data_IF_164026605527
#
_entry.id   IF_164026605527
#
_cell.length_a   1.000
_cell.length_b   1.000
_cell.length_c   1.000
_cell.angle_alpha   90.00
_cell.angle_beta   90.00
_cell.angle_gamma   90.00
#
_symmetry.space_group_name_H-M   'P 1'
#
loop_
_entity.id
_entity.type
_entity.pdbx_description
1 polymer ?
#
# COMPACT_ATOMS: atom_id res chain seq x y z
N UNK A 1 -37.03 -9.19 12.90
CA UNK A 1 -36.75 -10.06 12.07
C UNK A 1 -37.09 -9.05 11.13
N UNK A 2 -36.13 -8.71 10.14
CA UNK A 2 -36.61 -7.47 8.71
C UNK A 2 -37.49 -8.71 7.68
N UNK A 3 -38.30 -7.74 6.98
CA UNK A 3 -39.22 -8.36 6.04
C UNK A 3 -38.44 -8.95 4.94
N UNK A 4 -38.68 -9.86 3.93
CA UNK A 4 -38.77 -10.34 3.10
C UNK A 4 -37.65 -9.43 2.10
N UNK A 5 -37.83 -8.27 1.72
CA UNK A 5 -38.14 -7.16 0.85
C UNK A 5 -36.46 -6.63 1.41
N UNK A 6 -36.45 -6.30 2.76
CA UNK A 6 -35.38 -5.77 3.45
C UNK A 6 -34.37 -6.57 3.48
N UNK A 7 -34.47 -8.01 3.53
CA UNK A 7 -33.44 -9.09 3.05
C UNK A 7 -32.54 -9.30 1.61
N UNK A 8 -33.72 -8.86 0.80
CA UNK A 8 -32.76 -9.34 -0.75
C UNK A 8 -32.66 -7.91 -1.54
N UNK A 9 -33.09 -6.74 -0.86
CA UNK A 9 -32.53 -5.18 -1.15
C UNK A 9 -32.19 -4.69 0.67
N UNK A 10 -31.24 -4.86 1.27
CA UNK A 10 -30.91 -4.45 2.38
C UNK A 10 -30.60 -2.80 2.02
N UNK A 11 -31.40 -1.95 2.78
CA UNK A 11 -30.90 -0.44 3.11
C UNK A 11 -29.43 -0.85 2.87
N UNK A 12 -28.95 0.51 3.02
CA UNK A 12 -27.72 1.22 3.31
C UNK A 12 -26.92 0.89 4.52
N UNK A 13 -25.25 -0.08 4.41
CA UNK A 13 -25.47 -0.55 5.50
C UNK A 13 -24.64 0.61 6.60
N UNK A 14 -25.53 -0.13 7.96
CA UNK A 14 -25.20 1.25 9.16
C UNK A 14 -24.06 1.36 9.75
N UNK A 15 -23.03 0.68 9.27
CA UNK A 15 -21.51 -0.06 9.48
C UNK A 15 -20.60 -0.27 8.44
N UNK A 16 -19.32 0.59 9.05
CA UNK A 16 -18.40 0.17 7.88
C UNK A 16 -16.54 -0.05 8.43
N UNK A 17 -15.98 -0.22 7.30
CA UNK A 17 -14.65 -1.02 7.91
C UNK A 17 -14.28 0.28 8.85
N UNK A 18 -14.28 1.47 8.54
CA UNK A 18 -13.39 2.98 9.03
C UNK A 18 -14.01 3.07 10.15
N UNK A 19 -14.73 2.29 11.10
CA UNK A 19 -15.23 2.69 11.97
C UNK A 19 -15.11 1.18 12.96
N UNK A 20 -14.54 0.11 12.57
CA UNK A 20 -13.40 -0.45 13.55
C UNK A 20 -12.15 0.12 14.40
N UNK A 21 -12.46 0.17 15.51
CA UNK A 21 -11.82 0.42 16.13
C UNK A 21 -9.88 -0.25 15.87
N UNK A 22 -9.04 0.06 16.61
CA UNK A 22 -7.72 -0.42 16.35
C UNK A 22 -7.54 -1.64 17.22
N UNK A 23 -7.43 -2.89 16.30
CA UNK A 23 -7.55 -4.28 16.91
C UNK A 23 -6.02 -4.77 17.40
N UNK A 24 -4.70 -3.89 17.07
CA UNK A 24 -3.60 -3.89 17.85
C UNK A 24 -3.84 -4.93 18.55
N UNK A 25 -2.95 -6.20 18.93
CA UNK A 25 -2.83 -7.56 20.28
C UNK A 25 -3.96 -7.76 20.19
N UNK A 26 -5.15 -7.85 19.04
CA UNK A 26 -6.09 -8.87 19.48
C UNK A 26 -5.65 -9.89 18.20
N UNK A 27 -6.47 -11.10 18.42
CA UNK A 27 -5.98 -12.54 17.82
C UNK A 27 -7.55 -12.83 17.18
N UNK A 28 -7.89 -13.35 15.85
CA UNK A 28 -9.36 -13.31 15.88
C UNK A 28 -8.88 -14.57 14.62
N UNK A 29 -9.79 -15.52 14.36
CA UNK A 29 -9.48 -16.86 13.45
C UNK A 29 -10.84 -16.26 13.00
N UNK A 30 -10.77 -16.67 11.48
CA UNK A 30 -11.57 -16.20 10.31
C UNK A 30 -11.54 -17.93 9.38
N UNK A 31 -13.03 -18.16 9.67
CA UNK A 31 -13.20 -19.63 9.17
C UNK A 31 -13.46 -19.09 7.77
N UNK A 32 -13.54 -20.22 7.06
CA UNK A 32 -13.41 -20.08 5.34
C UNK A 32 -13.17 -19.07 4.71
N UNK A 33 -11.90 -18.22 5.73
CA UNK A 33 -11.20 -16.86 4.94
C UNK A 33 -10.23 -17.10 4.01
N UNK A 34 -10.33 -18.14 3.03
CA UNK A 34 -9.91 -18.18 1.50
C UNK A 34 -10.40 -17.51 0.79
N UNK A 35 -11.68 -17.15 0.48
CA UNK A 35 -12.76 -17.04 -0.26
C UNK A 35 -13.49 -16.10 -0.18
N UNK A 36 -14.57 -15.05 -1.16
CA UNK A 36 -15.23 -14.42 -0.61
C UNK A 36 -15.34 -13.30 -0.22
N UNK A 37 -16.52 -13.82 1.03
CA UNK A 37 -17.04 -12.76 2.26
C UNK A 37 -15.52 -12.86 3.48
N UNK A 38 -15.39 -14.12 3.95
CA UNK A 38 -14.12 -14.50 4.87
C UNK A 38 -12.71 -14.06 4.16
N UNK A 39 -12.53 -13.68 3.06
CA UNK A 39 -11.31 -13.02 2.32
C UNK A 39 -11.42 -11.81 2.59
N UNK A 40 -12.24 -10.70 2.54
CA UNK A 40 -12.44 -9.41 2.63
C UNK A 40 -12.82 -9.28 4.10
N UNK A 41 -13.29 -10.32 4.74
CA UNK A 41 -13.51 -9.75 6.64
C UNK A 41 -11.90 -10.27 7.01
N UNK A 42 -10.63 -11.21 6.51
CA UNK A 42 -9.35 -10.76 6.65
C UNK A 42 -8.38 -9.63 6.62
N UNK A 43 -9.17 -9.15 4.95
CA UNK A 43 -8.59 -7.57 4.92
C UNK A 43 -8.96 -6.65 5.88
N UNK A 44 -10.39 -6.48 5.98
CA UNK A 44 -10.90 -5.42 7.05
C UNK A 44 -10.07 -5.27 8.41
N UNK A 45 -9.89 -6.89 8.96
CA UNK A 45 -9.02 -7.40 10.31
C UNK A 45 -7.79 -6.72 10.65
N UNK A 46 -7.04 -6.83 9.12
CA UNK A 46 -5.56 -6.89 9.13
C UNK A 46 -5.10 -5.56 8.70
N UNK A 47 -6.01 -4.81 8.05
CA UNK A 47 -6.13 -3.21 8.06
C UNK A 47 -6.53 -2.43 9.68
N UNK A 48 -6.82 -3.09 10.47
CA UNK A 48 -6.84 -2.40 11.22
C UNK A 48 -6.07 -3.26 13.03
N UNK A 49 -5.00 -4.33 12.26
CA UNK A 49 -3.31 -4.61 13.40
C UNK A 49 -4.06 -5.85 13.87
N UNK A 50 -5.14 -6.51 13.36
CA UNK A 50 -5.40 -7.64 13.87
C UNK A 50 -4.67 -8.65 13.51
N UNK A 51 -3.97 -9.56 14.57
CA UNK A 51 -3.28 -10.98 14.25
C UNK A 51 -4.62 -11.58 13.40
N UNK A 52 -4.11 -12.40 12.29
CA UNK A 52 -5.48 -12.94 11.81
C UNK A 52 -4.77 -14.66 12.09
N UNK A 53 -5.64 -15.18 12.08
CA UNK A 53 -5.60 -16.77 11.51
C UNK A 53 -7.00 -17.03 10.89
N UNK A 54 -6.34 -17.46 9.83
CA UNK A 54 -7.41 -17.58 8.57
C UNK A 54 -7.18 -19.25 8.37
N UNK A 55 -8.99 -19.62 8.63
CA UNK A 55 -8.71 -21.33 8.62
C UNK A 55 -9.50 -21.72 7.52
N UNK A 56 -9.05 -22.84 6.80
CA UNK A 56 -9.86 -23.18 5.76
C UNK A 56 -9.06 -24.85 5.47
N UNK A 57 -9.95 -25.60 4.71
CA UNK A 57 -10.19 -26.76 4.34
C UNK A 57 -8.92 -27.09 3.32
N UNK A 58 -8.49 -26.06 2.20
CA UNK A 58 -7.54 -26.62 1.10
C UNK A 58 -6.19 -25.90 1.55
N UNK A 59 -5.29 -25.85 2.54
CA UNK A 59 -4.09 -25.78 2.58
C UNK A 59 -3.58 -24.51 1.13
N UNK A 60 -3.45 -24.94 -0.54
CA UNK A 60 -3.07 -24.38 -1.20
C UNK A 60 -3.55 -23.25 -1.56
N UNK A 61 -5.29 -22.97 -1.56
CA UNK A 61 -6.10 -21.93 -1.02
C UNK A 61 -6.09 -21.32 0.00
N UNK A 62 -5.70 -21.53 1.20
CA UNK A 62 -4.99 -20.82 2.30
C UNK A 62 -4.20 -20.07 1.72
N UNK A 63 -2.93 -20.09 1.57
CA UNK A 63 -1.43 -20.19 1.04
C UNK A 63 -1.62 -18.73 -0.08
N UNK A 64 -2.41 -19.14 -1.23
CA UNK A 64 -2.69 -18.53 -2.42
C UNK A 64 -3.41 -16.96 -1.29
N UNK A 65 -4.68 -17.29 -0.90
CA UNK A 65 -5.38 -16.09 -0.09
C UNK A 65 -4.67 -15.30 1.10
N UNK A 66 -3.34 -15.86 1.43
CA UNK A 66 -2.34 -14.96 2.34
C UNK A 66 -1.65 -14.29 1.62
N UNK A 67 -1.04 -14.97 0.36
CA UNK A 67 0.03 -13.85 -0.37
C UNK A 67 -0.79 -12.55 -1.23
N UNK A 68 -1.95 -13.41 -1.46
CA UNK A 68 -2.77 -12.12 -1.92
C UNK A 68 -3.39 -11.10 -1.00
N UNK A 69 -3.96 -11.20 0.19
CA UNK A 69 -3.78 -10.36 1.38
C UNK A 69 -2.29 -10.07 1.78
N UNK A 70 -1.26 -9.95 1.95
CA UNK A 70 0.19 -9.26 1.71
C UNK A 70 0.59 -8.25 0.60
N UNK A 71 0.11 -8.88 -0.43
CA UNK A 71 0.32 -7.85 -1.65
C UNK A 71 -0.55 -6.64 -2.13
N UNK A 72 -1.78 -6.72 -1.29
CA UNK A 72 -2.84 -6.07 -1.35
C UNK A 72 -2.24 -4.87 -0.13
N UNK A 73 -2.73 -5.49 0.87
CA UNK A 73 -1.19 -4.42 1.97
C UNK A 73 -0.34 -3.78 1.89
N UNK A 74 0.70 -4.64 0.85
CA UNK A 74 1.98 -3.82 0.59
C UNK A 74 1.54 -2.75 -0.25
N UNK A 75 0.82 -3.19 -1.53
CA UNK A 75 0.11 -2.18 -2.44
C UNK A 75 -0.13 -0.61 -1.91
N UNK A 76 -1.40 -0.74 -0.89
CA UNK A 76 -1.27 0.06 0.21
C UNK A 76 -0.43 1.00 0.97
N UNK A 77 0.37 0.33 1.29
CA UNK A 77 1.88 0.84 1.93
C UNK A 77 2.49 1.45 0.77
N UNK A 78 2.77 1.40 -0.42
CA UNK A 78 3.13 2.30 -1.21
C UNK A 78 2.31 2.95 -1.89
N UNK A 79 0.99 2.83 -2.01
CA UNK A 79 0.14 4.70 -2.11
C UNK A 79 0.07 5.75 -0.90
N UNK A 80 0.29 4.92 -0.02
CA UNK A 80 0.66 5.52 1.31
C UNK A 80 2.18 5.87 0.90
N UNK A 81 3.21 5.81 0.47
CA UNK A 81 4.39 6.39 0.63
C UNK A 81 4.29 7.61 -0.77
N UNK A 82 3.78 7.40 -2.03
CA UNK A 82 2.97 8.51 -2.47
C UNK A 82 2.41 9.67 -2.12
N UNK A 83 1.58 9.75 -1.35
CA UNK A 83 0.60 10.25 -0.65
C UNK A 83 1.19 11.57 0.48
N UNK A 84 2.46 10.62 1.21
CA UNK A 84 3.01 11.23 2.09
C UNK A 84 3.89 12.20 1.76
N UNK A 85 5.02 12.01 0.26
CA UNK A 85 5.88 12.28 -0.27
C UNK A 85 4.86 13.48 -0.67
N UNK A 86 3.73 13.78 -1.45
CA UNK A 86 3.19 14.60 -1.88
C UNK A 86 2.77 15.75 -1.22
N UNK A 87 2.45 15.56 0.05
CA UNK A 87 2.03 16.15 0.87
C UNK A 87 3.01 17.06 2.07
N UNK A 88 4.09 16.18 1.82
CA UNK A 88 5.61 16.61 2.50
C UNK A 88 6.24 18.02 1.56
N UNK A 89 6.25 17.42 0.17
CA UNK A 89 5.76 18.84 -0.51
C UNK A 89 5.46 19.96 -0.53
N UNK A 90 4.11 19.55 -0.77
CA UNK A 90 3.29 20.95 -0.01
C UNK A 90 3.62 21.71 1.15
N UNK A 91 3.62 20.72 2.67
CA UNK A 91 4.34 21.38 3.46
C UNK A 91 5.49 22.27 3.90
N UNK A 92 6.61 21.69 3.50
CA UNK A 92 7.68 21.85 3.12
C UNK A 92 8.52 22.77 2.07
N UNK A 93 7.93 22.89 1.17
CA UNK A 93 8.03 23.14 -0.25
C UNK A 93 8.59 24.86 -0.47
N UNK A 94 7.26 25.79 0.52
CA UNK A 94 8.35 26.91 0.90
C UNK A 94 9.72 26.90 1.67
N UNK A 95 10.26 26.29 2.55
CA UNK A 95 11.27 26.23 3.33
C UNK A 95 12.36 25.27 2.32
N UNK A 96 12.23 25.10 1.03
CA UNK A 96 13.17 24.45 0.19
C UNK A 96 13.35 23.43 0.24
N UNK A 97 12.58 22.27 0.80
CA UNK A 97 12.70 21.20 1.06
C UNK A 97 11.87 20.66 -0.40
N UNK A 98 12.48 19.63 -1.10
CA UNK A 98 12.05 18.90 -2.33
C UNK A 98 11.68 17.12 -2.00
N UNK A 99 10.84 17.09 -2.08
CA UNK A 99 9.82 15.43 -2.04
C UNK A 99 9.63 14.77 -2.85
N UNK A 100 9.91 14.02 -3.41
CA UNK A 100 9.34 13.43 -4.78
C UNK A 100 9.52 11.50 -4.14
N UNK A 101 8.51 10.97 -5.08
CA UNK A 101 8.19 9.46 -4.85
C UNK A 101 8.23 8.98 -6.54
N UNK A 102 9.23 7.78 -6.21
CA UNK A 102 9.95 6.93 -7.09
C UNK A 102 9.58 5.28 -7.12
N UNK A 103 9.33 4.98 -8.62
CA UNK A 103 9.26 3.46 -8.90
C UNK A 103 10.57 3.12 -9.37
N UNK A 104 11.72 2.51 -8.89
CA UNK A 104 12.51 2.27 -9.24
C UNK A 104 12.83 0.91 -10.58
N UNK A 105 11.66 0.63 -10.66
CA UNK A 105 11.39 -0.86 -11.69
C UNK A 105 11.41 -2.38 -11.31
N UNK A 106 11.54 -2.55 -12.28
CA UNK A 106 11.49 -4.24 -12.33
C UNK A 106 12.90 -4.66 -12.15
N UNK A 107 13.38 -5.10 -11.01
CA UNK A 107 15.02 -5.33 -11.14
C UNK A 107 15.53 -6.53 -10.59
N UNK A 108 16.21 -6.99 -10.79
CA UNK A 108 17.17 -8.55 -10.48
C UNK A 108 17.42 -8.01 -8.77
N UNK A 109 16.74 -8.44 -8.20
CA UNK A 109 16.80 -8.22 -6.04
C UNK A 109 15.89 -9.34 -5.74
N UNK A 110 16.80 -9.40 -4.54
CA UNK A 110 16.20 -10.38 -3.89
C UNK A 110 14.63 -10.38 -3.27
N UNK A 111 13.53 -9.42 -3.81
CA UNK A 111 12.72 -9.49 -3.52
C UNK A 111 11.67 -9.90 -4.13
N UNK A 112 11.59 -10.67 -5.02
CA UNK A 112 11.34 -12.20 -5.24
C UNK A 112 11.90 -13.27 -4.87
N UNK A 113 12.47 -13.37 -3.82
CA UNK A 113 13.26 -14.27 -3.26
C UNK A 113 12.14 -15.44 -2.62
N UNK A 114 11.04 -15.27 -2.32
CA UNK A 114 10.05 -16.06 -1.86
C UNK A 114 9.19 -16.74 -2.96
N UNK A 115 9.38 -16.63 -4.30
CA UNK A 115 8.72 -16.86 -5.89
C UNK A 115 9.32 -17.85 -5.96
N UNK A 116 8.49 -19.13 -6.61
CA UNK A 116 9.18 -20.50 -7.40
C UNK A 116 10.22 -20.06 -8.52
N UNK A 117 10.86 -21.22 -8.56
CA UNK A 117 12.13 -20.96 -9.81
C UNK A 117 11.27 -20.92 -11.02
N UNK A 118 9.85 -21.20 -11.01
CA UNK A 118 9.54 -21.07 -12.55
C UNK A 118 9.01 -19.95 -12.70
N UNK A 119 8.07 -19.03 -11.60
CA UNK A 119 7.99 -17.61 -11.93
C UNK A 119 9.23 -16.69 -12.10
N UNK A 120 10.06 -16.84 -11.22
CA UNK A 120 11.34 -16.51 -11.46
C UNK A 120 11.78 -16.16 -13.02
N UNK A 121 11.89 -17.49 -13.44
CA UNK A 121 12.28 -17.61 -15.13
C UNK A 121 11.25 -16.98 -16.06
N UNK A 122 9.74 -16.96 -15.86
CA UNK A 122 9.01 -16.26 -16.04
C UNK A 122 9.29 -15.02 -16.15
N UNK A 123 9.68 -14.38 -15.40
CA UNK A 123 9.70 -12.81 -14.68
C UNK A 123 11.37 -12.07 -15.37
N UNK A 124 12.10 -13.32 -15.77
CA UNK A 124 13.38 -12.82 -16.20
C UNK A 124 13.67 -11.61 -17.15
N UNK A 125 12.57 -12.24 -18.50
CA UNK A 125 12.94 -11.22 -19.40
C UNK A 125 12.12 -9.74 -19.17
N UNK A 126 11.35 -9.12 -18.43
CA UNK A 126 11.15 -8.34 -17.63
C UNK A 126 11.92 -7.90 -16.31
N UNK A 127 12.62 -8.15 -16.34
CA UNK A 127 13.94 -8.13 -14.89
C UNK A 127 14.86 -7.28 -15.88
N UNK A 128 15.34 -6.34 -15.09
CA UNK A 128 16.92 -5.53 -15.50
C UNK A 128 17.73 -5.39 -14.19
N UNK A 129 19.25 -5.00 -14.26
CA UNK A 129 19.79 -4.85 -13.67
C UNK A 129 20.01 -4.34 -12.56
N UNK A 130 20.25 -4.35 -11.30
CA UNK A 130 19.48 -3.77 -10.24
C UNK A 130 20.28 -2.32 -10.16
N UNK A 131 21.70 -1.80 -11.18
CA UNK A 131 21.95 -0.64 -11.67
C UNK A 131 20.96 0.30 -12.01
N UNK A 132 20.04 -0.48 -12.81
CA UNK A 132 19.37 0.47 -13.65
C UNK A 132 18.10 1.10 -12.68
N UNK A 133 17.52 0.66 -11.31
CA UNK A 133 16.85 0.91 -10.34
C UNK A 133 17.57 2.12 -9.99
N UNK A 134 18.85 2.11 -9.75
CA UNK A 134 19.28 3.44 -9.29
C UNK A 134 19.42 4.86 -9.81
N UNK A 135 18.94 4.90 -11.14
CA UNK A 135 18.97 5.93 -12.37
C UNK A 135 17.85 7.19 -11.83
N UNK A 136 16.64 6.35 -11.17
CA UNK A 136 15.82 7.03 -11.03
C UNK A 136 15.72 7.63 -9.86
N UNK A 137 16.20 7.77 -8.86
CA UNK A 137 16.68 8.01 -7.98
C UNK A 137 18.00 9.14 -7.40
N UNK A 138 18.86 8.67 -8.61
CA UNK A 138 20.07 9.74 -8.65
C UNK A 138 19.32 10.93 -9.71
N UNK A 139 18.96 10.82 -10.68
CA UNK A 139 18.31 11.88 -11.38
C UNK A 139 17.71 12.50 -10.22
N UNK A 140 16.36 12.15 -9.81
CA UNK A 140 15.49 12.75 -8.52
C UNK A 140 16.58 13.62 -7.41
N UNK A 141 17.60 12.88 -7.55
CA UNK A 141 18.62 14.09 -6.40
C UNK A 141 20.10 14.71 -6.97
N UNK A 142 20.04 14.24 -7.92
CA UNK A 142 20.95 15.18 -8.42
C UNK A 142 20.90 16.45 -9.89
N UNK A 143 19.52 16.55 -10.33
CA UNK A 143 18.92 17.08 -11.39
C UNK A 143 19.00 18.34 -11.38
N UNK A 144 19.60 19.59 -11.77
CA UNK A 144 19.74 20.64 -11.47
C UNK A 144 18.48 21.35 -11.55
N UNK A 145 17.61 20.90 -11.99
CA UNK A 145 16.01 21.49 -12.11
C UNK A 145 15.23 20.80 -10.92
N UNK A 146 16.01 20.42 -9.97
CA UNK A 146 15.06 19.21 -8.91
C UNK A 146 13.90 20.26 -8.52
N UNK A 147 13.36 21.03 -8.16
CA UNK A 147 12.11 21.99 -8.15
C UNK A 147 11.00 21.31 -9.09
N UNK A 148 11.25 21.70 -9.83
CA UNK A 148 10.16 21.02 -11.14
C UNK A 148 9.64 19.83 -11.08
N UNK A 149 10.85 18.80 -10.09
CA UNK A 149 10.08 17.88 -9.49
C UNK A 149 9.07 17.12 -8.40
N UNK A 150 8.86 18.92 -7.70
CA UNK A 150 9.01 18.51 -5.73
C UNK A 150 7.11 18.32 -6.29
N UNK A 151 7.06 16.62 -5.35
CA UNK A 151 5.88 16.58 -5.19
C UNK A 151 5.25 15.63 -6.68
N UNK A 152 6.26 15.27 -7.14
CA UNK A 152 6.16 14.72 -8.40
C UNK A 152 6.49 12.99 -8.43
N UNK A 153 5.58 12.12 -9.20
CA UNK A 153 5.84 10.70 -9.40
C UNK A 153 6.64 10.16 -10.14
N UNK A 154 7.83 9.62 -10.14
CA UNK A 154 8.83 9.16 -11.23
C UNK A 154 8.86 7.73 -11.46
N UNK A 155 8.87 7.16 -12.78
CA UNK A 155 8.91 5.94 -13.23
C UNK A 155 10.62 5.32 -13.90
N UNK A 156 10.27 4.45 -13.54
CA UNK A 156 11.73 3.70 -14.32
C UNK A 156 11.99 4.33 -15.91
N UNK A 157 13.31 4.82 -16.31
CA UNK A 157 14.31 5.23 -15.95
C UNK A 157 14.63 6.76 -15.97
N UNK A 158 14.44 7.78 -15.13
CA UNK A 158 14.59 9.03 -15.11
C UNK A 158 13.04 9.42 -15.94
N UNK A 159 12.05 9.38 -15.67
CA UNK A 159 11.09 10.11 -15.88
C UNK A 159 9.78 10.40 -15.21
N UNK A 160 9.19 11.12 -15.34
CA UNK A 160 7.68 11.78 -14.57
C UNK A 160 6.76 10.80 -15.27
N UNK A 161 6.23 10.35 -14.46
CA UNK A 161 4.82 9.54 -14.32
C UNK A 161 3.68 9.92 -13.37
N UNK A 162 2.73 8.80 -13.51
CA UNK A 162 1.47 8.56 -12.57
C UNK A 162 1.12 8.15 -11.96
N UNK A 163 0.90 7.73 -10.66
CA UNK A 163 0.81 7.07 -9.41
C UNK A 163 -0.76 6.97 -9.71
N UNK A 164 -1.27 6.64 -10.46
CA UNK A 164 -2.54 6.62 -10.68
C UNK A 164 -3.62 8.03 -9.62
N UNK A 165 -5.42 7.30 -9.51
CA UNK A 165 -5.76 8.59 -9.39
C UNK A 165 -5.93 8.90 -7.49
N UNK A 166 -5.95 7.32 -6.87
CA UNK A 166 -5.52 7.58 -5.33
C UNK A 166 -4.47 8.18 -5.21
N UNK A 167 -3.33 8.35 -5.85
CA UNK A 167 -2.01 9.01 -5.73
C UNK A 167 -2.44 10.62 -5.70
N UNK A 168 -3.26 11.46 -6.56
CA UNK A 168 -3.17 12.41 -6.27
C UNK A 168 -4.44 13.06 -5.30
N UNK A 169 -5.39 12.06 -4.70
CA UNK A 169 -6.14 12.65 -3.77
C UNK A 169 -5.89 13.26 -2.58
N UNK A 170 -5.46 14.63 -2.76
CA UNK A 170 -5.50 15.43 -1.74
C UNK A 170 -6.12 15.37 -0.35
N UNK A 171 -6.59 15.42 -0.57
CA UNK A 171 -7.70 15.00 0.91
C UNK A 171 -7.55 13.86 1.88
N UNK A 172 -6.98 12.65 0.80
CA UNK A 172 -6.46 11.34 1.51
C UNK A 172 -5.51 11.41 1.91
N UNK A 173 -4.05 12.00 1.45
CA UNK A 173 -3.12 13.01 1.48
C UNK A 173 -2.55 13.30 3.04
N UNK A 174 -3.56 14.50 2.86
CA UNK A 174 -3.47 15.37 4.29
C UNK A 174 -4.11 14.66 5.29
N UNK A 175 -5.47 13.36 4.93
CA UNK A 175 -5.48 12.85 6.46
C UNK A 175 -4.56 12.08 6.41
N UNK A 176 -3.74 11.21 5.46
CA UNK A 176 -2.87 10.32 5.97
C UNK A 176 -1.76 10.66 6.50
N UNK A 177 -1.37 12.27 6.33
CA UNK A 177 -0.48 12.68 6.96
C UNK A 177 -0.55 13.03 8.21
N UNK A 178 -2.02 13.87 8.84
CA UNK A 178 -2.36 14.22 10.03
C UNK A 178 -2.57 12.92 11.30
N UNK A 179 -2.86 11.66 10.43
CA UNK A 179 -2.50 10.22 11.64
C UNK A 179 -0.91 9.73 11.73
N UNK A 180 -0.40 10.20 10.08
CA UNK A 180 1.33 10.07 10.85
C UNK A 180 1.90 10.96 11.97
N UNK A 181 1.99 12.12 12.00
CA UNK A 181 1.97 12.97 12.88
C UNK A 181 1.17 12.98 14.13
N UNK A 182 -0.16 11.82 14.47
CA UNK A 182 -0.57 11.39 15.62
C UNK A 182 0.02 10.22 16.11
N UNK A 183 0.41 9.62 15.26
CA UNK A 183 1.27 8.17 16.06
C UNK A 183 2.34 8.42 16.23
N UNK A 184 3.10 9.47 15.91
CA UNK A 184 4.87 9.71 15.82
C UNK A 184 5.22 11.10 17.42
N UNK A 185 3.73 11.58 17.70
CA UNK A 185 3.69 12.29 18.53
C UNK A 185 4.01 12.19 20.18
N UNK A 186 4.49 10.69 20.58
CA UNK A 186 5.16 10.46 21.67
C UNK A 186 6.87 9.75 21.19
N UNK A 187 7.15 10.06 20.12
CA UNK A 187 8.42 9.77 19.15
C UNK A 187 9.63 10.66 18.81
N UNK A 188 9.27 11.45 18.72
CA UNK A 188 9.79 12.94 18.41
C UNK A 188 10.53 13.51 19.36
N UNK A 189 11.86 12.79 19.36
CA UNK A 189 12.92 13.50 20.30
C UNK A 189 12.89 14.80 19.73
N UNK A 190 13.48 15.75 19.79
CA UNK A 190 13.60 17.26 19.32
C UNK A 190 14.65 17.64 18.46
#
# INVERSE_FOLDING_TARGET
MGNAISQIYPPKPVFAVEQIPDLAGQIVIVTGGNAGVGKETCKALLSKNAKVYLAARSRPRAEEAIEWLKNELYAQSKIGNVLFSNELAKQYGDQGIISVSLNPGNLKTELGRHLTRLHIWLLEFILYPASYGALTQLWAGTTPDIEQLNGKFLIPWARIGDAGAFARDEQLAKKLWNWCEEQVKGHSTM
#
